data_IF_150574605205
#
_entry.id   IF_150574605205
#
_cell.length_a   1.000
_cell.length_b   1.000
_cell.length_c   1.000
_cell.angle_alpha   90.00
_cell.angle_beta   90.00
_cell.angle_gamma   90.00
#
_symmetry.space_group_name_H-M   'P 1'
#
loop_
_entity.id
_entity.type
_entity.pdbx_description
1 polymer ?
#
# COMPACT_ATOMS: atom_id res chain seq x y z
N UNK A 1 -29.50 10.46 -31.58
CA UNK A 1 -28.57 11.59 -30.57
C UNK A 1 -27.39 10.46 -30.16
N UNK A 2 -26.51 10.26 -30.77
CA UNK A 2 -25.11 9.04 -30.71
C UNK A 2 -23.80 10.05 -29.79
N UNK A 3 -24.26 10.01 -28.54
CA UNK A 3 -23.34 10.80 -27.40
C UNK A 3 -22.96 10.54 -26.65
N UNK A 4 -23.01 8.92 -25.61
CA UNK A 4 -22.38 7.83 -24.78
C UNK A 4 -21.13 6.98 -25.02
N UNK A 5 -20.39 7.15 -25.72
CA UNK A 5 -19.68 5.94 -26.38
C UNK A 5 -18.52 6.72 -25.84
N UNK A 6 -17.89 8.13 -26.16
CA UNK A 6 -16.27 8.83 -26.06
C UNK A 6 -16.23 9.08 -24.60
N UNK A 7 -15.20 8.59 -24.20
CA UNK A 7 -14.24 8.39 -22.50
C UNK A 7 -14.16 9.56 -22.60
N UNK A 8 -14.05 10.31 -21.79
CA UNK A 8 -13.31 11.26 -20.77
C UNK A 8 -11.63 10.77 -20.96
N UNK A 9 -11.21 11.78 -21.01
CA UNK A 9 -9.48 11.97 -21.13
C UNK A 9 -9.03 11.21 -19.83
N UNK A 10 -9.61 11.12 -18.60
CA UNK A 10 -9.69 10.43 -17.17
C UNK A 10 -9.39 8.89 -17.51
N UNK A 11 -10.09 8.48 -18.57
CA UNK A 11 -10.81 6.89 -18.58
C UNK A 11 -9.55 6.58 -19.79
N UNK A 12 -9.13 7.28 -20.75
CA UNK A 12 -7.86 6.88 -21.59
C UNK A 12 -6.42 7.07 -20.54
N UNK A 13 -6.46 7.72 -19.83
CA UNK A 13 -5.50 7.23 -18.90
C UNK A 13 -5.37 5.86 -17.93
N UNK A 14 -6.83 6.08 -17.22
CA UNK A 14 -7.13 4.70 -16.82
C UNK A 14 -6.81 3.35 -17.62
N UNK A 15 -7.36 3.34 -19.06
CA UNK A 15 -6.98 2.54 -19.97
C UNK A 15 -5.69 2.10 -19.47
N UNK A 16 -4.56 3.26 -20.06
CA UNK A 16 -2.99 3.11 -20.53
C UNK A 16 -2.65 2.75 -19.19
N UNK A 17 -3.10 2.80 -17.40
CA UNK A 17 -2.39 2.10 -16.15
C UNK A 17 -3.13 1.15 -16.57
N UNK A 18 -3.84 0.52 -16.35
CA UNK A 18 -4.47 -0.70 -16.56
C UNK A 18 -4.19 -1.49 -17.75
N UNK A 19 -3.38 -1.55 -18.78
CA UNK A 19 -3.13 -1.84 -19.56
C UNK A 19 -1.13 -1.94 -18.94
N UNK A 20 -0.50 -0.98 -18.19
CA UNK A 20 0.61 -1.23 -17.24
C UNK A 20 0.75 -2.42 -16.64
N UNK A 21 -0.37 -2.25 -15.46
CA UNK A 21 -1.12 -3.27 -14.36
C UNK A 21 -0.75 -4.79 -15.07
N UNK A 22 -1.48 -5.10 -16.37
CA UNK A 22 -1.31 -6.57 -16.81
C UNK A 22 0.28 -7.09 -16.85
N UNK A 23 0.30 -8.57 -16.65
CA UNK A 23 1.67 -8.91 -16.34
C UNK A 23 1.54 -9.55 -17.58
N UNK A 24 0.95 -9.97 -18.91
CA UNK A 24 0.79 -10.87 -20.21
C UNK A 24 0.33 -9.46 -20.90
N UNK A 25 1.37 -9.25 -21.45
CA UNK A 25 1.39 -8.15 -22.72
C UNK A 25 -0.08 -8.23 -23.70
N UNK A 26 0.01 -9.89 -24.13
CA UNK A 26 -1.42 -10.73 -24.99
C UNK A 26 -2.33 -11.18 -24.58
N UNK A 27 -2.64 -10.77 -23.14
CA UNK A 27 -4.11 -11.05 -22.46
C UNK A 27 -4.95 -10.19 -22.34
N UNK A 28 -6.32 -10.81 -22.25
CA UNK A 28 -7.22 -9.79 -22.32
C UNK A 28 -7.13 -9.04 -20.70
N UNK A 29 -7.85 -7.37 -20.95
CA UNK A 29 -7.79 -6.76 -19.98
C UNK A 29 -8.92 -6.85 -19.14
N UNK A 30 -8.55 -7.43 -17.88
CA UNK A 30 -9.75 -7.77 -16.91
C UNK A 30 -9.86 -6.35 -15.94
N UNK A 31 -11.15 -6.81 -15.22
CA UNK A 31 -11.78 -5.68 -13.90
C UNK A 31 -10.69 -5.21 -13.13
N UNK A 32 -9.90 -6.16 -12.37
CA UNK A 32 -8.67 -5.77 -11.77
C UNK A 32 -7.76 -4.61 -12.16
N UNK A 33 -7.84 -5.10 -13.32
CA UNK A 33 -6.78 -4.16 -14.44
C UNK A 33 -7.34 -2.54 -14.63
N UNK A 34 -8.58 -2.68 -14.49
CA UNK A 34 -9.11 -1.57 -14.52
C UNK A 34 -9.42 -0.92 -13.68
N UNK A 35 -9.53 -1.71 -12.30
CA UNK A 35 -9.68 -1.07 -10.69
C UNK A 35 -8.25 -0.17 -10.83
N UNK A 36 -7.15 -1.10 -10.83
CA UNK A 36 -5.72 -0.46 -10.82
C UNK A 36 -5.47 0.18 -11.61
N UNK A 37 -6.46 0.84 -12.82
CA UNK A 37 -6.45 2.01 -13.08
C UNK A 37 -6.58 3.26 -12.83
N UNK A 38 -8.17 3.07 -12.59
CA UNK A 38 -8.86 4.20 -11.68
C UNK A 38 -7.94 5.01 -10.65
N UNK A 39 -6.87 3.97 -9.96
CA UNK A 39 -6.08 4.48 -8.52
C UNK A 39 -4.94 5.48 -9.58
N UNK A 40 -4.79 5.78 -10.27
CA UNK A 40 -3.77 6.45 -11.32
C UNK A 40 -4.55 8.17 -11.43
N UNK A 41 -5.79 8.14 -11.79
CA UNK A 41 -6.70 8.64 -12.07
C UNK A 41 -6.87 10.27 -11.25
N UNK A 42 -7.30 11.16 -11.49
CA UNK A 42 -8.23 12.31 -10.82
C UNK A 42 -9.35 12.48 -10.18
N UNK A 43 -9.58 12.82 -9.42
CA UNK A 43 -11.47 12.78 -8.86
C UNK A 43 -11.81 11.85 -7.59
N UNK A 44 -13.34 11.70 -7.49
CA UNK A 44 -14.04 11.09 -6.49
C UNK A 44 -13.61 9.49 -6.64
N UNK A 45 -13.39 9.45 -7.94
CA UNK A 45 -13.15 7.37 -7.88
C UNK A 45 -12.02 7.19 -7.05
N UNK A 46 -11.16 8.02 -7.51
CA UNK A 46 -9.59 7.71 -6.89
C UNK A 46 -10.05 8.04 -5.29
N UNK A 47 -10.09 9.03 -4.94
CA UNK A 47 -10.27 9.60 -3.46
C UNK A 47 -11.59 8.61 -2.96
N UNK A 48 -12.44 8.22 -3.16
CA UNK A 48 -13.23 6.92 -2.77
C UNK A 48 -12.26 5.69 -2.78
N UNK A 49 -11.38 5.51 -3.32
CA UNK A 49 -10.59 4.29 -3.37
C UNK A 49 -9.86 4.40 -2.23
N UNK A 50 -9.00 5.58 -2.30
CA UNK A 50 -8.19 6.14 -1.25
C UNK A 50 -8.22 5.99 -0.19
N UNK A 51 -9.37 6.11 0.37
CA UNK A 51 -9.92 6.73 1.84
C UNK A 51 -10.35 5.32 2.35
N UNK A 52 -10.23 4.24 1.58
CA UNK A 52 -10.58 3.04 2.20
C UNK A 52 -9.51 2.04 2.13
N UNK A 53 -8.29 2.85 1.79
CA UNK A 53 -7.20 2.11 1.86
C UNK A 53 -6.66 1.34 0.20
N UNK A 54 -7.54 1.39 -0.63
CA UNK A 54 -7.62 0.55 -2.11
C UNK A 54 -6.19 2.14 -2.82
N UNK A 55 -5.15 1.54 -2.26
CA UNK A 55 -4.24 2.52 -2.92
C UNK A 55 -3.80 1.96 -4.22
N UNK A 56 -3.18 2.36 -5.09
CA UNK A 56 -1.95 2.17 -6.66
C UNK A 56 -1.19 1.29 -6.12
N UNK A 57 -0.61 1.28 -4.66
CA UNK A 57 0.36 0.99 -4.29
C UNK A 57 0.04 -0.84 -3.54
N UNK A 58 -1.32 -0.64 -2.87
CA UNK A 58 -1.77 -1.94 -2.01
C UNK A 58 -2.60 -3.04 -3.45
N UNK A 59 -3.22 -2.12 -4.32
CA UNK A 59 -3.60 -3.42 -5.50
C UNK A 59 -2.68 -3.70 -6.27
N UNK A 60 -1.49 -3.08 -6.52
CA UNK A 60 -0.59 -3.50 -7.24
C UNK A 60 0.33 -4.24 -6.42
N UNK A 61 0.41 -4.60 -5.54
CA UNK A 61 0.99 -5.02 -4.21
C UNK A 61 0.64 -6.97 -4.46
N UNK A 62 -1.10 -6.34 -4.47
CA UNK A 62 -2.17 -8.11 -4.33
C UNK A 62 -1.71 -8.55 -6.15
N UNK A 63 -1.94 -7.66 -6.95
CA UNK A 63 -1.93 -8.11 -8.34
C UNK A 63 -0.44 -8.81 -8.63
N UNK A 64 0.54 -8.08 -8.06
CA UNK A 64 1.96 -8.60 -8.23
C UNK A 64 2.04 -10.20 -7.61
N UNK A 65 1.30 -10.12 -6.29
CA UNK A 65 1.71 -11.59 -5.37
C UNK A 65 0.57 -12.75 -6.47
N UNK A 66 0.03 -12.16 -6.52
CA UNK A 66 -0.96 -13.14 -7.17
C UNK A 66 -0.45 -14.21 -8.62
N UNK A 67 0.00 -13.00 -9.46
CA UNK A 67 0.84 -13.05 -10.60
C UNK A 67 1.74 -14.23 -10.23
N UNK A 68 3.10 -13.95 -9.24
CA UNK A 68 4.04 -15.08 -9.44
C UNK A 68 3.88 -16.08 -8.29
N UNK A 69 2.51 -16.11 -7.87
CA UNK A 69 2.33 -16.97 -6.78
C UNK A 69 1.16 -18.15 -7.63
N UNK A 70 1.09 -18.00 -8.75
CA UNK A 70 -0.26 -18.29 -9.95
C UNK A 70 -1.20 -18.48 -9.26
N UNK A 71 -1.62 -17.69 -8.66
CA UNK A 71 -2.91 -17.41 -7.91
C UNK A 71 -4.13 -17.45 -8.62
N UNK A 72 -4.89 -18.46 -8.46
CA UNK A 72 -6.27 -18.34 -9.64
C UNK A 72 -7.27 -17.68 -9.09
N UNK A 73 -7.89 -16.44 -9.64
CA UNK A 73 -8.43 -16.06 -9.50
C UNK A 73 -10.16 -16.60 -9.13
N UNK A 74 -10.39 -16.87 -8.21
CA UNK A 74 -12.11 -17.14 -7.57
C UNK A 74 -12.73 -16.63 -9.02
N UNK A 75 -12.72 -15.57 -9.28
CA UNK A 75 -13.61 -14.97 -10.28
C UNK A 75 -13.35 -14.93 -11.66
N UNK A 76 -13.85 -15.86 -12.36
CA UNK A 76 -13.70 -16.21 -13.71
C UNK A 76 -13.43 -14.79 -15.03
N UNK A 77 -13.87 -13.89 -14.41
CA UNK A 77 -14.18 -12.71 -14.70
C UNK A 77 -14.38 -12.86 -16.67
N UNK A 78 -14.96 -13.68 -16.90
CA UNK A 78 -15.71 -14.41 -18.50
C UNK A 78 -14.58 -14.34 -19.40
N UNK A 79 -13.23 -14.81 -18.93
CA UNK A 79 -12.14 -14.78 -19.50
C UNK A 79 -12.30 -15.04 -21.37
N UNK A 80 -12.89 -16.56 -21.05
CA UNK A 80 -13.09 -16.91 -22.60
C UNK A 80 -13.88 -15.94 -23.30
N UNK A 81 -15.28 -14.76 -22.76
CA UNK A 81 -15.76 -14.33 -23.49
C UNK A 81 -15.38 -12.59 -24.05
N UNK A 82 -14.02 -12.83 -24.21
CA UNK A 82 -13.08 -11.81 -24.34
C UNK A 82 -13.66 -11.13 -25.48
N UNK A 83 -13.87 -9.39 -25.37
CA UNK A 83 -13.97 -8.56 -26.57
C UNK A 83 -13.23 -7.52 -27.02
N UNK A 84 -13.29 -6.85 -28.22
CA UNK A 84 -12.04 -6.16 -28.61
C UNK A 84 -12.56 -4.82 -28.38
N UNK A 85 -11.71 -4.07 -28.03
CA UNK A 85 -11.94 -2.61 -27.68
C UNK A 85 -12.45 -1.61 -28.39
N UNK A 86 -12.53 -1.33 -29.54
CA UNK A 86 -13.32 -1.15 -30.31
C UNK A 86 -14.94 -1.27 -30.49
N UNK A 87 -15.37 -2.55 -30.45
CA UNK A 87 -16.28 -3.00 -29.77
C UNK A 87 -17.30 -2.42 -29.03
N UNK A 88 -16.51 -2.14 -27.55
CA UNK A 88 -16.97 -1.84 -26.50
C UNK A 88 -17.00 -0.29 -26.66
N UNK A 89 -16.02 0.40 -27.13
CA UNK A 89 -15.47 2.08 -26.83
C UNK A 89 -16.02 2.48 -28.28
N UNK A 90 -15.62 2.01 -29.36
CA UNK A 90 -15.73 2.61 -30.65
C UNK A 90 -14.81 3.08 -30.89
N UNK A 91 -14.86 4.00 -32.01
CA UNK A 91 -13.11 4.91 -32.32
C UNK A 91 -12.48 4.85 -31.40
N UNK A 92 -12.67 5.24 -30.58
CA UNK A 92 -12.11 5.57 -29.03
C UNK A 92 -11.48 4.54 -28.51
N UNK A 93 -11.65 3.51 -29.14
CA UNK A 93 -10.87 1.90 -28.34
C UNK A 93 -9.46 1.68 -29.27
N UNK A 94 -8.59 1.08 -28.35
CA UNK A 94 -7.24 0.75 -28.95
C UNK A 94 -7.20 -0.97 -29.72
N UNK A 95 -6.75 -0.94 -30.75
CA UNK A 95 -7.15 -1.98 -31.89
C UNK A 95 -6.25 -2.94 -31.37
N UNK A 96 -5.39 -2.92 -30.26
CA UNK A 96 -4.45 -3.90 -29.90
C UNK A 96 -4.99 -4.38 -28.60
N UNK A 97 -6.30 -3.93 -28.12
CA UNK A 97 -6.64 -4.32 -26.58
C UNK A 97 -8.10 -4.95 -26.30
N UNK A 98 -7.95 -5.96 -26.01
CA UNK A 98 -9.34 -6.61 -25.90
C UNK A 98 -9.53 -6.59 -23.87
N UNK A 99 -11.03 -6.91 -24.00
CA UNK A 99 -11.44 -6.81 -22.63
C UNK A 99 -11.90 -7.66 -21.98
N UNK A 100 -12.03 -8.53 -21.00
CA UNK A 100 -12.62 -10.10 -20.54
C UNK A 100 -14.28 -9.73 -20.35
N UNK A 101 -15.31 -10.69 -20.56
CA UNK A 101 -16.73 -10.52 -20.68
C UNK A 101 -16.94 -9.54 -19.51
N UNK A 102 -16.45 -10.14 -18.28
CA UNK A 102 -16.77 -8.98 -17.19
C UNK A 102 -16.29 -7.54 -17.44
N UNK A 103 -15.15 -7.46 -17.98
CA UNK A 103 -14.74 -6.12 -18.12
C UNK A 103 -15.62 -5.01 -19.04
N UNK A 104 -16.00 -5.77 -19.70
CA UNK A 104 -16.62 -4.83 -21.02
C UNK A 104 -18.08 -4.83 -21.26
N UNK A 105 -18.80 -5.58 -19.72
CA UNK A 105 -19.64 -5.12 -19.10
C UNK A 105 -19.93 -4.12 -18.33
N UNK A 106 -18.71 -4.59 -17.43
CA UNK A 106 -18.47 -3.02 -16.55
C UNK A 106 -18.27 -1.61 -17.03
N UNK A 107 -17.65 -1.46 -18.18
CA UNK A 107 -17.37 -0.27 -19.25
C UNK A 107 -19.25 -0.15 -19.91
N UNK A 108 -19.70 -0.77 -20.21
CA UNK A 108 -20.99 -1.12 -20.54
C UNK A 108 -22.42 -0.16 -19.45
N UNK A 109 -21.71 -1.05 -18.93
CA UNK A 109 -22.57 -0.14 -17.33
C UNK A 109 -22.31 1.13 -16.78
N UNK A 110 -20.81 1.77 -17.43
CA UNK A 110 -20.50 3.24 -16.88
C UNK A 110 -21.01 3.82 -17.86
N UNK A 111 -21.01 3.11 -19.56
CA UNK A 111 -21.78 4.57 -20.01
C UNK A 111 -23.21 4.27 -19.71
N UNK A 112 -24.17 3.45 -19.33
CA UNK A 112 -25.48 3.40 -18.79
C UNK A 112 -25.43 4.23 -17.98
N UNK A 113 -24.72 4.43 -16.67
CA UNK A 113 -24.74 5.15 -15.72
C UNK A 113 -24.62 6.34 -16.26
N UNK A 114 -23.55 7.22 -16.94
CA UNK A 114 -23.47 8.16 -17.18
C UNK A 114 -24.23 8.68 -18.05
N UNK A 115 -25.06 8.34 -19.05
CA UNK A 115 -26.58 8.41 -19.64
C UNK A 115 -27.64 8.62 -18.77
N UNK A 116 -27.89 7.91 -17.59
CA UNK A 116 -29.22 7.77 -16.85
C UNK A 116 -28.99 9.29 -15.77
N UNK A 117 -27.30 9.73 -15.80
CA UNK A 117 -27.09 11.43 -15.14
C UNK A 117 -26.76 11.79 -16.27
N UNK A 118 -27.31 12.06 -17.34
CA UNK A 118 -27.19 13.01 -18.40
C UNK A 118 -25.73 13.60 -18.39
N UNK A 119 -24.87 12.82 -18.48
CA UNK A 119 -23.32 13.37 -18.29
C UNK A 119 -22.74 12.91 -19.70
N UNK A 120 -22.26 14.20 -20.38
CA UNK A 120 -22.14 14.32 -21.76
C UNK A 120 -20.73 13.31 -21.98
N UNK A 121 -20.19 12.67 -21.32
CA UNK A 121 -18.94 11.43 -21.25
C UNK A 121 -19.34 10.57 -19.96
N UNK A 122 -19.00 9.71 -20.07
CA UNK A 122 -18.31 8.46 -19.31
C UNK A 122 -16.97 8.96 -18.33
N UNK A 123 -17.03 9.06 -17.22
CA UNK A 123 -15.96 9.11 -16.32
C UNK A 123 -15.35 8.35 -15.64
N UNK A 124 -14.63 7.96 -14.61
CA UNK A 124 -13.85 7.06 -13.61
C UNK A 124 -14.68 6.51 -12.78
N UNK A 125 -16.10 7.65 -12.21
CA UNK A 125 -16.90 7.61 -11.46
C UNK A 125 -17.93 6.47 -11.91
N UNK A 126 -18.40 6.18 -13.01
CA UNK A 126 -19.19 5.74 -13.70
C UNK A 126 -18.51 3.92 -13.94
N UNK A 127 -17.51 4.28 -14.26
CA UNK A 127 -16.51 3.06 -14.25
C UNK A 127 -16.27 2.49 -12.82
N UNK A 128 -16.09 3.17 -11.88
CA UNK A 128 -15.53 2.54 -10.46
C UNK A 128 -17.47 1.86 -9.99
N UNK A 129 -18.42 2.45 -10.58
CA UNK A 129 -19.66 2.04 -10.21
C UNK A 129 -20.01 0.33 -10.89
N UNK A 130 -19.72 0.56 -12.44
CA UNK A 130 -19.88 -0.42 -12.86
C UNK A 130 -18.78 -2.09 -12.86
N UNK A 131 -17.23 -1.63 -12.20
CA UNK A 131 -16.59 -2.38 -12.04
C UNK A 131 -17.48 -3.15 -10.13
N UNK A 132 -17.88 -2.02 -9.61
CA UNK A 132 -18.23 -2.98 -7.89
C UNK A 132 -20.03 -3.21 -8.24
N UNK A 133 -20.17 -3.80 -9.34
CA UNK A 133 -21.72 -3.50 -9.49
C UNK A 133 -21.60 -5.70 -9.38
N UNK A 134 -21.06 -6.07 -9.89
CA UNK A 134 -21.21 -7.61 -9.75
C UNK A 134 -20.06 -8.25 -9.00
N UNK A 135 -19.84 -9.31 -8.74
CA UNK A 135 -19.04 -9.51 -8.50
C UNK A 135 -17.89 -10.87 -9.69
N UNK A 136 -16.89 -10.21 -9.50
CA UNK A 136 -15.78 -9.78 -10.29
C UNK A 136 -14.36 -10.02 -9.98
N UNK A 137 -13.05 -10.09 -10.79
CA UNK A 137 -12.34 -9.73 -10.24
C UNK A 137 -11.66 -8.48 -9.57
N UNK A 138 -12.22 -7.08 -9.99
CA UNK A 138 -12.22 -5.87 -9.13
C UNK A 138 -12.40 -6.22 -7.66
N UNK A 139 -13.70 -6.66 -7.60
CA UNK A 139 -14.52 -7.15 -6.12
C UNK A 139 -13.81 -7.94 -5.28
N UNK A 140 -13.11 -8.95 -6.27
CA UNK A 140 -12.36 -10.54 -5.12
C UNK A 140 -10.38 -9.18 -5.01
N UNK A 141 -10.23 -8.51 -5.87
CA UNK A 141 -9.12 -7.71 -5.25
C UNK A 141 -9.06 -6.65 -4.53
N UNK A 142 -10.24 -5.87 -3.93
CA UNK A 142 -10.55 -5.37 -2.74
C UNK A 142 -10.80 -6.59 -1.87
N UNK A 143 -11.31 -6.96 -2.00
CA UNK A 143 -11.58 -8.50 -1.33
C UNK A 143 -10.06 -9.04 -0.56
N UNK A 144 -9.16 -9.06 -1.28
CA UNK A 144 -7.78 -9.42 -0.93
C UNK A 144 -7.13 -8.76 -0.37
N UNK A 145 -7.83 -7.08 -0.42
CA UNK A 145 -7.22 -5.99 0.43
C UNK A 145 -7.81 -6.10 1.69
N UNK A 146 -8.65 -6.82 2.28
CA UNK A 146 -9.53 -6.12 3.11
C UNK A 146 -10.81 -5.16 3.01
N UNK A 147 -10.88 -5.03 2.16
CA UNK A 147 -11.42 -3.56 1.51
C UNK A 147 -13.50 -3.98 1.05
N UNK A 148 -13.93 -3.39 1.69
CA UNK A 148 -15.76 -3.44 1.19
C UNK A 148 -15.70 -2.89 -0.04
N UNK A 149 -16.31 -3.30 -0.72
CA UNK A 149 -17.15 -2.82 -2.14
C UNK A 149 -17.93 -1.91 -1.62
N UNK A 150 -19.16 -1.70 -0.93
CA UNK A 150 -20.12 -1.37 -0.44
C UNK A 150 -19.34 -0.24 0.39
N UNK A 151 -17.76 -0.12 1.01
CA UNK A 151 -17.71 1.35 1.91
C UNK A 151 -16.91 2.43 0.88
N UNK A 152 -16.92 1.75 -0.65
CA UNK A 152 -15.66 2.27 -1.52
C UNK A 152 -17.09 3.26 -1.86
N UNK A 153 -18.40 2.71 -2.56
CA UNK A 153 -19.30 3.24 -2.97
C UNK A 153 -20.03 3.87 -2.20
N UNK A 154 -20.15 3.79 -0.78
CA UNK A 154 -20.74 4.85 0.54
C UNK A 154 -19.87 6.12 0.31
N UNK A 155 -18.23 6.08 0.05
CA UNK A 155 -17.65 7.19 -0.17
C UNK A 155 -17.73 7.59 -1.74
N UNK A 156 -17.84 7.13 -2.26
CA UNK A 156 -18.11 7.40 -3.52
C UNK A 156 -19.59 8.78 -4.20
N UNK A 157 -20.57 8.35 -3.30
CA UNK A 157 -22.19 9.16 -3.18
C UNK A 157 -21.61 10.14 -2.14
N UNK A 158 -20.36 9.92 -1.19
CA UNK A 158 -20.10 11.29 -0.11
C UNK A 158 -20.29 10.80 1.44
N UNK A 159 -21.18 9.82 1.64
CA UNK A 159 -21.25 9.22 2.76
C UNK A 159 -19.63 8.48 3.54
N UNK A 160 -19.66 8.61 5.02
CA UNK A 160 -18.70 8.10 5.30
C UNK A 160 -18.61 6.49 5.49
N UNK A 161 -17.55 6.11 5.26
CA UNK A 161 -16.45 4.89 4.76
C UNK A 161 -16.34 4.47 6.46
N UNK A 162 -15.74 3.26 6.02
CA UNK A 162 -15.50 2.02 7.42
C UNK A 162 -13.69 2.45 7.65
N UNK A 163 -13.80 3.65 8.35
CA UNK A 163 -12.27 4.48 8.72
C UNK A 163 -11.67 3.98 9.82
N UNK A 164 -12.13 2.63 10.69
CA UNK A 164 -11.78 2.22 11.79
C UNK A 164 -10.77 0.97 11.44
N UNK A 165 -9.45 1.48 11.17
CA UNK A 165 -8.18 0.24 11.03
C UNK A 165 -7.81 0.34 12.39
N UNK A 166 -8.20 0.60 13.41
CA UNK A 166 -7.46 0.34 14.61
C UNK A 166 -6.41 0.67 14.98
N UNK A 167 -6.00 1.20 14.04
CA UNK A 167 -4.26 1.19 14.42
C UNK A 167 -4.44 3.11 15.14
N UNK A 168 -3.28 2.88 16.16
CA UNK A 168 -3.16 3.57 16.98
C UNK A 168 -2.76 5.07 16.06
N UNK A 169 -3.13 6.59 16.34
CA UNK A 169 -3.33 7.66 15.28
C UNK A 169 -1.77 7.52 15.57
N UNK A 170 -1.03 7.66 16.32
CA UNK A 170 0.29 7.97 16.13
C UNK A 170 1.21 6.99 14.92
N UNK A 171 0.68 5.89 14.54
CA UNK A 171 1.29 5.26 12.97
C UNK A 171 0.59 5.54 12.02
N UNK A 172 -0.19 6.95 12.13
CA UNK A 172 -0.92 7.14 10.68
C UNK A 172 -0.67 7.68 9.68
N UNK A 173 0.99 8.44 9.89
CA UNK A 173 1.96 8.85 9.46
C UNK A 173 2.88 7.58 8.17
N UNK A 174 2.79 6.17 9.16
CA UNK A 174 3.79 5.54 8.64
C UNK A 174 2.98 4.35 7.88
N UNK A 175 1.44 4.43 8.47
CA UNK A 175 0.64 3.88 7.78
C UNK A 175 0.38 4.45 5.92
N UNK A 176 0.31 5.89 6.06
CA UNK A 176 -0.42 6.73 4.81
C UNK A 176 1.24 6.70 3.94
N UNK A 177 2.43 6.85 4.67
CA UNK A 177 3.58 6.08 3.66
C UNK A 177 3.55 4.55 3.01
N UNK A 178 3.35 3.67 3.62
CA UNK A 178 3.00 2.47 3.38
C UNK A 178 2.23 1.98 2.60
N UNK A 179 1.08 2.96 2.41
CA UNK A 179 0.09 2.88 1.56
C UNK A 179 -0.07 3.43 0.03
N UNK A 180 1.66 4.77 0.00
CA UNK A 180 1.57 5.67 -0.81
C UNK A 180 0.61 6.57 -0.98
N UNK A 181 -0.50 6.78 -0.03
CA UNK A 181 -0.90 7.93 0.42
C UNK A 181 -0.05 9.43 0.18
N UNK A 182 1.20 9.34 1.17
CA UNK A 182 1.98 10.47 1.32
C UNK A 182 3.47 10.16 0.73
N UNK A 183 4.40 10.96 0.98
CA UNK A 183 5.90 10.28 0.47
C UNK A 183 6.75 11.44 1.40
N UNK A 184 7.84 11.04 1.58
CA UNK A 184 8.92 11.18 2.80
C UNK A 184 9.37 12.76 2.15
N UNK A 185 9.64 13.74 2.78
CA UNK A 185 10.24 15.26 2.60
C UNK A 185 11.35 15.17 1.93
N UNK A 186 12.51 14.41 2.70
CA UNK A 186 13.88 14.34 2.09
C UNK A 186 14.25 13.07 1.06
N UNK A 187 12.89 12.66 0.03
CA UNK A 187 13.31 11.89 -0.91
C UNK A 187 13.83 12.50 -1.78
N UNK A 188 15.00 11.60 -2.52
CA UNK A 188 15.64 12.12 -3.83
C UNK A 188 14.32 12.43 -4.88
N UNK A 189 14.59 13.21 -5.96
CA UNK A 189 13.24 13.79 -6.93
C UNK A 189 13.22 12.35 -8.12
N UNK A 190 14.28 11.66 -8.34
CA UNK A 190 13.99 10.29 -8.90
C UNK A 190 13.65 9.20 -8.27
N UNK A 191 13.41 9.45 -6.78
CA UNK A 191 12.92 8.35 -6.42
C UNK A 191 11.19 8.61 -6.04
N UNK A 192 11.02 10.00 -5.97
CA UNK A 192 9.54 10.67 -5.81
C UNK A 192 8.81 10.58 -7.14
N UNK A 193 9.83 10.22 -8.58
CA UNK A 193 9.88 10.06 -9.79
C UNK A 193 8.95 8.78 -9.86
N UNK A 194 9.77 7.64 -9.45
CA UNK A 194 9.82 6.31 -8.90
C UNK A 194 8.78 5.96 -8.59
N UNK A 195 8.16 6.29 -6.90
CA UNK A 195 7.47 6.09 -6.36
C UNK A 195 5.69 6.17 -6.96
N UNK A 196 5.81 7.53 -7.57
CA UNK A 196 4.83 7.46 -8.08
C UNK A 196 4.58 7.03 -9.67
N UNK A 197 5.11 6.57 -10.06
CA UNK A 197 4.45 6.10 -11.28
C UNK A 197 4.88 4.09 -10.89
N UNK A 198 5.22 3.62 -9.87
CA UNK A 198 5.94 2.28 -9.98
C UNK A 198 4.61 1.58 -8.73
N UNK A 199 4.33 2.51 -8.22
CA UNK A 199 3.56 1.98 -6.90
C UNK A 199 4.56 1.00 -6.27
N UNK A 200 5.71 1.38 -5.45
CA UNK A 200 6.39 0.94 -4.67
C UNK A 200 5.74 0.12 -3.22
N UNK A 201 5.62 -0.78 -3.09
CA UNK A 201 5.49 -1.52 -2.54
C UNK A 201 6.48 -1.28 -0.84
N UNK A 202 6.78 -0.49 -0.46
CA UNK A 202 7.48 -0.46 0.66
C UNK A 202 7.73 -1.24 1.43
N UNK A 203 6.54 -1.62 2.08
CA UNK A 203 6.12 -3.05 3.09
C UNK A 203 6.84 -4.13 2.54
N UNK A 204 7.19 -4.71 1.71
CA UNK A 204 8.15 -5.48 1.20
C UNK A 204 9.25 -5.35 0.82
N UNK A 205 10.16 -3.98 1.18
CA UNK A 205 11.40 -3.91 1.99
C UNK A 205 11.45 -3.17 3.21
N UNK A 206 11.56 -4.12 4.16
CA UNK A 206 11.37 -3.45 5.81
C UNK A 206 12.46 -3.00 6.62
N UNK A 207 13.72 -3.68 6.26
CA UNK A 207 15.41 -3.58 6.69
C UNK A 207 15.63 -1.55 5.99
N UNK A 208 15.37 -1.82 4.17
CA UNK A 208 15.88 -0.54 3.81
C UNK A 208 15.06 0.71 3.95
N UNK A 209 13.29 0.37 3.88
CA UNK A 209 12.83 1.16 4.17
C UNK A 209 12.58 1.74 6.03
N UNK A 210 13.35 1.18 6.83
CA UNK A 210 13.51 1.51 8.65
C UNK A 210 15.10 2.71 8.11
N UNK A 211 15.45 2.52 7.36
CA UNK A 211 16.46 3.90 7.37
C UNK A 211 15.76 4.82 6.96
N UNK A 212 14.85 5.41 6.51
CA UNK A 212 14.17 6.19 6.16
C UNK A 212 13.08 6.27 7.01
N UNK A 213 12.41 5.92 7.31
CA UNK A 213 11.37 6.18 8.60
C UNK A 213 12.08 6.27 9.77
N UNK A 214 13.37 5.72 10.52
CA UNK A 214 14.17 6.20 11.63
C UNK A 214 14.47 7.55 11.17
N UNK A 215 14.64 8.27 10.53
CA UNK A 215 14.52 9.95 10.38
C UNK A 215 13.27 10.28 10.60
N UNK A 216 12.48 10.26 10.17
CA UNK A 216 10.82 11.03 10.59
C UNK A 216 10.56 10.49 11.49
N UNK A 217 10.57 9.55 12.21
CA UNK A 217 10.92 9.09 13.74
C UNK A 217 11.38 10.24 14.87
N UNK A 218 12.85 10.61 14.44
CA UNK A 218 13.63 11.68 15.62
C UNK A 218 13.01 12.73 15.58
N UNK A 219 12.39 13.46 13.43
CA UNK A 219 11.90 14.67 13.31
C UNK A 219 10.27 14.44 14.05
N UNK A 220 10.23 13.72 13.91
CA UNK A 220 8.39 13.65 14.97
C UNK A 220 8.40 14.07 16.26
N UNK A 221 9.77 13.36 17.24
CA UNK A 221 10.01 13.56 18.10
C UNK A 221 11.00 14.80 18.57
N UNK A 222 10.61 15.54 17.76
CA UNK A 222 11.78 16.90 17.62
C UNK A 222 13.09 16.85 17.63
N UNK A 223 13.80 15.33 17.65
CA UNK A 223 15.12 15.35 17.63
C UNK A 223 15.99 15.93 16.72
N UNK A 224 17.14 16.41 16.68
CA UNK A 224 18.26 16.65 15.79
C UNK A 224 19.35 15.73 14.95
N UNK A 225 19.42 14.66 16.40
CA UNK A 225 20.41 13.97 16.39
C UNK A 225 19.14 12.32 16.07
N UNK A 226 19.92 11.55 14.94
CA UNK A 226 19.49 9.87 15.39
C UNK A 226 20.03 9.08 15.92
N UNK A 227 19.74 8.62 16.57
CA UNK A 227 19.79 7.48 17.66
C UNK A 227 19.13 6.13 17.72
N UNK A 228 19.70 5.15 17.96
CA UNK A 228 19.21 3.77 17.88
C UNK A 228 17.73 3.71 18.28
N UNK A 229 16.96 4.47 19.27
CA UNK A 229 15.61 4.86 19.83
C UNK A 229 14.66 5.00 18.51
N UNK A 230 14.99 5.57 17.61
CA UNK A 230 14.41 6.08 16.18
C UNK A 230 14.66 4.55 15.46
N UNK A 231 15.06 4.03 15.43
CA UNK A 231 15.69 2.90 14.51
C UNK A 231 14.81 1.88 15.06
N UNK A 232 14.47 1.45 16.27
CA UNK A 232 12.86 0.93 17.13
C UNK A 232 12.00 0.92 16.95
N UNK A 233 11.76 2.36 16.87
CA UNK A 233 10.25 3.01 16.48
C UNK A 233 10.10 2.57 15.56
N UNK A 234 11.22 3.05 14.19
CA UNK A 234 10.47 2.52 12.40
C UNK A 234 10.45 1.30 12.81
N UNK A 235 11.16 0.38 13.07
CA UNK A 235 10.67 -1.08 13.04
C UNK A 235 9.12 -1.59 13.54
N UNK A 236 9.09 -0.82 14.81
CA UNK A 236 7.74 -1.16 15.60
C UNK A 236 7.27 -0.66 14.35
N UNK A 237 6.56 0.27 14.13
CA UNK A 237 6.23 1.01 13.48
C UNK A 237 5.35 0.40 12.26
N UNK A 238 6.59 0.23 11.06
CA UNK A 238 6.41 -0.83 10.36
C UNK A 238 5.75 -2.00 10.66
N UNK A 239 6.49 -3.02 11.34
CA UNK A 239 5.54 -3.91 11.87
C UNK A 239 4.02 -3.84 12.29
N UNK A 240 3.69 -2.87 13.05
CA UNK A 240 2.42 -2.84 13.54
C UNK A 240 1.21 -2.72 12.48
N UNK A 241 1.93 -1.53 11.37
CA UNK A 241 1.22 -1.51 10.10
C UNK A 241 0.77 -2.67 9.39
N UNK A 242 1.83 -3.03 8.89
CA UNK A 242 2.01 -4.33 8.47
C UNK A 242 1.11 -5.69 9.12
N UNK A 243 0.70 -5.73 9.90
CA UNK A 243 -0.08 -6.48 10.49
C UNK A 243 -1.82 -6.29 10.48
N UNK A 244 -1.66 -5.02 10.41
CA UNK A 244 -2.84 -4.29 10.04
C UNK A 244 -3.38 -4.68 8.55
N UNK A 245 -2.23 -4.30 7.79
CA UNK A 245 -2.08 -4.11 6.02
C UNK A 245 -1.46 -5.63 5.17
N UNK A 246 -1.99 -6.46 5.48
CA UNK A 246 -1.19 -8.17 5.14
C UNK A 246 -0.93 -8.28 3.90
N UNK A 247 -1.85 -7.75 2.86
CA UNK A 247 -1.77 -7.81 1.34
C UNK A 247 -0.57 -6.66 0.98
N UNK A 248 -0.27 -5.93 1.98
CA UNK A 248 1.38 -5.05 1.73
C UNK A 248 2.32 -6.43 1.63
N UNK A 249 2.48 -7.01 2.73
CA UNK A 249 3.30 -7.94 3.31
C UNK A 249 3.39 -8.99 2.12
N UNK A 250 2.21 -9.77 1.39
CA UNK A 250 2.23 -10.96 0.89
C UNK A 250 2.84 -11.43 -0.25
N UNK A 251 3.19 -9.67 -1.05
CA UNK A 251 4.11 -9.99 -2.04
C UNK A 251 5.77 -10.41 -1.89
N UNK A 252 6.07 -11.60 -3.16
CA UNK A 252 7.28 -12.19 -2.77
C UNK A 252 7.77 -13.37 -1.86
N UNK A 253 6.40 -13.39 -1.07
CA UNK A 253 6.52 -14.64 0.01
C UNK A 253 6.62 -15.96 0.12
N UNK A 254 7.47 -16.75 -0.39
CA UNK A 254 7.62 -18.36 -0.45
C UNK A 254 8.31 -18.86 0.94
N UNK A 255 7.43 -19.24 1.75
CA UNK A 255 7.47 -19.53 3.25
C UNK A 255 7.18 -19.06 4.23
N UNK A 256 8.27 -19.16 5.67
CA UNK A 256 7.88 -18.33 7.04
C UNK A 256 8.43 -16.80 6.57
N UNK A 257 7.88 -15.84 6.57
CA UNK A 257 8.07 -15.12 6.17
C UNK A 257 8.75 -14.07 7.48
N UNK A 258 10.05 -13.96 7.49
CA UNK A 258 10.66 -13.32 8.44
C UNK A 258 11.58 -11.64 8.02
N UNK A 259 10.93 -11.31 7.24
CA UNK A 259 11.17 -9.70 7.02
C UNK A 259 10.58 -8.69 7.72
N UNK A 260 9.71 -9.32 9.25
CA UNK A 260 9.32 -8.69 10.03
C UNK A 260 10.06 -8.88 11.62
N UNK A 261 10.80 -9.88 11.32
CA UNK A 261 11.03 -11.19 12.60
C UNK A 261 11.82 -10.22 13.88
N UNK A 262 12.27 -8.91 13.74
CA UNK A 262 12.47 -7.88 14.70
C UNK A 262 11.38 -7.44 15.24
N UNK A 263 10.54 -7.03 14.25
CA UNK A 263 9.36 -6.24 15.17
C UNK A 263 8.37 -7.67 15.48
N UNK A 264 8.33 -8.94 14.88
CA UNK A 264 7.46 -9.77 16.12
C UNK A 264 8.50 -9.97 16.94
N UNK A 265 9.95 -9.85 17.11
CA UNK A 265 10.53 -10.54 18.91
C UNK A 265 10.47 -9.37 19.73
N UNK A 266 10.36 -7.76 18.83
CA UNK A 266 10.40 -6.75 19.87
C UNK A 266 8.41 -7.08 20.77
N UNK A 267 7.26 -7.49 19.63
CA UNK A 267 6.33 -8.15 20.37
C UNK A 267 5.86 -8.89 21.18
N UNK A 268 6.61 -9.78 21.15
CA UNK A 268 6.63 -10.93 21.86
C UNK A 268 7.49 -10.67 23.26
N UNK A 269 8.27 -9.64 23.26
CA UNK A 269 8.25 -9.33 24.76
C UNK A 269 7.78 -8.04 25.27
N UNK A 270 6.43 -7.62 24.82
CA UNK A 270 5.20 -7.03 24.64
C UNK A 270 5.27 -5.68 24.60
N UNK A 271 7.03 -5.56 23.87
CA UNK A 271 6.82 -4.06 23.29
C UNK A 271 6.34 -3.64 21.84
N UNK A 272 5.61 -2.12 22.14
CA UNK A 272 4.94 -1.88 20.87
C UNK A 272 5.15 -0.26 20.85
N UNK A 273 4.79 0.06 19.25
CA UNK A 273 5.43 1.78 19.16
C UNK A 273 4.83 2.45 20.33
N UNK A 274 3.95 1.91 20.85
CA UNK A 274 3.00 3.24 22.02
C UNK A 274 3.42 3.68 22.87
N UNK A 275 4.24 1.82 23.51
CA UNK A 275 4.76 1.76 24.41
C UNK A 275 6.52 2.53 24.57
N UNK A 276 6.73 2.34 23.50
CA UNK A 276 8.55 2.75 23.14
C UNK A 276 7.87 4.60 23.70
N UNK A 277 7.02 5.45 22.56
CA UNK A 277 7.03 6.48 22.34
C UNK A 277 6.60 7.37 23.28
N UNK A 278 5.68 6.82 24.03
CA UNK A 278 5.34 6.89 25.59
C UNK A 278 6.56 6.93 26.12
N UNK A 279 7.71 6.36 26.48
CA UNK A 279 8.51 6.40 27.44
C UNK A 279 9.62 7.88 26.76
N UNK A 280 9.46 7.90 25.35
CA UNK A 280 10.55 8.45 24.48
C UNK A 280 9.95 10.34 24.72
N UNK A 281 8.59 10.32 25.26
CA UNK A 281 7.68 12.01 25.33
C UNK A 281 7.42 12.07 26.41
N UNK A 282 7.71 11.29 27.94
CA UNK A 282 7.48 11.79 28.99
C UNK A 282 8.14 12.92 29.27
N UNK A 283 7.89 13.57 29.86
CA UNK A 283 8.12 14.28 31.04
C UNK A 283 9.52 14.19 31.67
N UNK A 284 9.52 13.04 32.82
CA UNK A 284 10.53 12.25 32.72
C UNK A 284 11.19 11.50 32.19
N UNK A 285 11.90 11.75 31.18
CA UNK A 285 12.77 10.96 29.91
C UNK A 285 13.81 10.44 30.49
N UNK A 286 13.50 8.79 30.57
CA UNK A 286 14.98 8.20 30.36
C UNK A 286 15.68 8.57 30.14
N UNK A 287 17.10 8.65 30.71
CA UNK A 287 18.86 9.26 30.32
C UNK A 287 19.25 7.82 29.61
N UNK A 288 19.18 8.33 28.22
CA UNK A 288 20.05 7.21 27.29
C UNK A 288 21.06 7.58 26.83
N UNK A 289 22.49 6.95 27.52
CA UNK A 289 23.76 7.45 27.03
C UNK A 289 23.87 6.99 25.38
N UNK A 290 24.56 7.79 24.74
CA UNK A 290 25.27 7.62 23.20
C UNK A 290 25.17 6.22 23.09
N UNK A 291 25.09 6.17 21.58
CA UNK A 291 25.07 4.72 20.57
C UNK A 291 26.77 4.47 20.92
N UNK A 292 27.05 3.30 20.43
CA UNK A 292 28.60 3.06 20.39
C UNK A 292 29.00 3.90 18.65
N UNK A 293 27.95 3.13 17.86
CA UNK A 293 28.08 4.17 16.64
C UNK A 293 27.23 5.02 15.99
N UNK A 294 27.05 5.44 14.65
CA UNK A 294 25.52 6.10 14.31
C UNK A 294 24.52 4.79 14.04
N UNK A 295 23.51 5.33 14.12
CA UNK A 295 22.02 4.92 14.12
C UNK A 295 22.31 4.05 12.16
N UNK A 296 22.74 4.85 11.75
CA UNK A 296 23.06 5.04 10.41
C UNK A 296 23.92 3.63 9.95
N UNK A 297 25.20 3.41 10.20
CA UNK A 297 26.24 2.11 10.23
C UNK A 297 25.36 1.17 10.60
N UNK A 298 24.25 0.70 11.72
CA UNK A 298 23.34 0.00 11.91
C UNK A 298 22.60 -0.24 10.82
N UNK A 299 21.88 0.23 10.24
CA UNK A 299 21.01 0.49 9.04
C UNK A 299 21.72 -0.21 7.97
N UNK A 300 22.79 0.44 7.55
CA UNK A 300 23.30 -0.01 6.56
C UNK A 300 24.33 -1.24 6.51
N UNK A 301 24.76 -1.37 7.68
CA UNK A 301 24.90 -3.24 7.93
C UNK A 301 24.19 -4.31 7.92
N UNK A 302 22.73 -3.77 8.01
CA UNK A 302 21.75 -5.02 7.88
C UNK A 302 21.36 -4.96 6.39
N UNK A 303 21.12 -3.91 5.72
CA UNK A 303 20.75 -3.56 4.01
C UNK A 303 21.91 -3.54 3.16
N UNK A 304 23.35 -3.85 3.49
CA UNK A 304 24.45 -3.66 2.42
C UNK A 304 24.29 -2.25 1.76
N UNK A 305 24.20 -1.42 2.60
CA UNK A 305 23.96 0.00 2.24
C UNK A 305 23.03 0.02 0.52
N UNK A 306 22.09 -0.66 0.64
CA UNK A 306 20.64 -0.96 -0.47
C UNK A 306 19.32 -0.72 0.03
N UNK A 307 19.13 0.10 -0.26
CA UNK A 307 17.69 0.66 -0.13
C UNK A 307 16.80 -0.47 -0.28
N UNK A 308 17.00 -0.76 -1.81
CA UNK A 308 16.32 -1.78 -2.27
C UNK A 308 15.78 -3.63 -1.57
N UNK A 309 17.30 -3.20 -0.31
CA UNK A 309 17.12 -5.17 0.32
C UNK A 309 16.43 -5.43 0.94
N UNK A 310 15.71 -6.50 0.66
CA UNK A 310 14.94 -7.44 0.57
C UNK A 310 15.42 -7.90 2.03
N UNK A 311 16.29 -7.60 2.62
CA UNK A 311 16.58 -7.87 3.86
C UNK A 311 15.05 -8.04 5.18
N UNK A 312 15.39 -8.86 6.43
CA UNK A 312 14.01 -8.57 7.29
C UNK A 312 14.81 -8.10 8.63
N UNK A 313 14.09 -7.54 9.37
CA UNK A 313 14.64 -6.59 10.50
C UNK A 313 14.82 -7.17 11.56
N UNK A 314 15.26 -8.74 11.73
CA UNK A 314 16.07 -9.52 12.37
C UNK A 314 17.23 -9.22 12.98
N UNK A 315 18.12 -9.31 11.92
CA UNK A 315 19.69 -9.15 11.59
C UNK A 315 19.61 -8.14 12.40
N UNK A 316 19.11 -6.70 12.47
CA UNK A 316 18.93 -5.48 12.62
C UNK A 316 18.82 -5.49 14.24
N UNK A 317 17.57 -5.80 14.70
CA UNK A 317 17.01 -5.99 16.37
C UNK A 317 18.40 -6.86 16.71
N UNK A 318 18.69 -8.15 16.16
CA UNK A 318 19.64 -8.64 17.31
C UNK A 318 20.87 -7.78 17.53
N UNK A 319 21.39 -7.30 16.37
CA UNK A 319 22.48 -6.33 16.78
C UNK A 319 22.42 -5.36 17.66
N UNK A 320 21.37 -4.38 17.27
CA UNK A 320 20.74 -3.47 18.31
C UNK A 320 20.79 -3.80 20.16
N UNK A 321 20.57 -4.80 19.88
CA UNK A 321 20.34 -5.50 21.57
C UNK A 321 21.46 -6.54 21.67
N UNK A 322 22.07 -6.59 20.69
CA UNK A 322 24.20 -6.96 21.23
C UNK A 322 24.72 -5.81 21.54
N UNK A 323 24.80 -5.09 21.22
CA UNK A 323 25.62 -4.15 21.58
C UNK A 323 25.14 -2.85 22.68
N UNK A 324 25.51 -1.86 23.11
CA UNK A 324 25.34 -1.10 24.13
C UNK A 324 24.82 -0.08 23.34
N UNK A 325 23.62 -0.10 22.91
CA UNK A 325 22.78 0.73 21.89
C UNK A 325 21.98 1.52 23.37
N UNK A 326 21.11 3.07 22.60
CA UNK A 326 19.74 3.61 23.08
C UNK A 326 18.62 2.61 23.14
N UNK A 327 18.61 1.80 21.64
CA UNK A 327 17.37 0.66 21.45
C UNK A 327 17.58 -0.19 22.84
N UNK A 328 18.77 -1.07 22.99
CA UNK A 328 18.79 -1.68 24.13
C UNK A 328 18.46 -0.92 25.67
N UNK A 329 19.25 0.05 25.88
CA UNK A 329 19.04 0.51 27.26
C UNK A 329 17.47 0.79 27.38
N UNK A 330 16.27 1.54 26.36
CA UNK A 330 15.29 1.60 26.45
C UNK A 330 14.26 0.36 26.49
N UNK A 331 14.72 -1.06 25.95
CA UNK A 331 14.17 -2.31 26.10
C UNK A 331 14.25 -2.58 27.19
N UNK A 332 15.59 -2.78 27.76
CA UNK A 332 15.71 -3.02 29.24
C UNK A 332 15.01 -2.43 30.25
N UNK A 333 14.71 -0.80 30.24
CA UNK A 333 13.88 -0.21 30.71
C UNK A 333 12.51 -0.46 31.14
N UNK A 334 12.07 -0.59 29.52
CA UNK A 334 10.43 -1.08 29.55
C UNK A 334 10.51 -2.54 30.25
N UNK A 335 11.02 -3.23 29.84
CA UNK A 335 10.55 -4.76 30.61
C UNK A 335 11.03 -4.58 32.07
N UNK A 336 11.69 -3.62 32.56
CA UNK A 336 11.87 -3.74 34.07
C UNK A 336 10.74 -2.82 34.84
N UNK A 337 9.89 -1.83 33.44
CA UNK A 337 8.82 -1.56 34.49
C UNK A 337 7.42 -2.66 33.94
N UNK A 338 7.74 -3.17 33.25
CA UNK A 338 6.49 -4.28 32.90
C UNK A 338 7.04 -5.73 32.97
N UNK A 339 6.89 -6.42 34.24
CA UNK A 339 7.74 -7.97 34.20
C UNK A 339 6.61 -8.38 33.24
N UNK A 340 7.12 -9.85 32.52
CA UNK A 340 6.31 -10.49 32.09
C UNK A 340 5.10 -11.56 32.86
N UNK A 341 4.39 -11.82 32.78
CA UNK A 341 3.20 -11.93 33.48
C UNK A 341 3.30 -13.51 33.29
#
# INVERSE_FOLDING_TARGET
MEATKSPDWNIVRVLGAARGARADAGGAMGTEHLLAGITTSKGLAREALVAEGATTTALLAVLRDRTEKNGAWSADDDAEASVASEDVLGDDGDRRTTFTGAAARALTAAMEHARREDAGKFGARHLLRGLLAEDNRAVELLGACGISPQAVLARLDGGSGSREDGLDPLLYATRDLLLGRSHYRRMPLWMRWLTKLSGVNWAALPAGWVGLETYEQARRLGDRVVGTEHVLLAILATHEVALRYPHLVGENTTGRDTRYAGGEQLASLGINYTSVHRVLTADDRIHLTADTRSAEEYVDEATGHNLMSRAGTGPLVETLLREQTRARQLIDALIRACPPT
#
